data_IF_478800503747
#
_entry.id   IF_478800503747
#
_cell.length_a   1.000
_cell.length_b   1.000
_cell.length_c   1.000
_cell.angle_alpha   90.00
_cell.angle_beta   90.00
_cell.angle_gamma   90.00
#
_symmetry.space_group_name_H-M   'P 1'
#
loop_
_entity.id
_entity.type
_entity.pdbx_description
1 polymer ?
#
# COMPACT_ATOMS: atom_id res chain seq x y z
N UNK A 1 -11.10 -15.88 -5.52
CA UNK A 1 -10.71 -15.39 -3.93
C UNK A 1 -10.31 -14.60 -4.36
N UNK A 2 -11.19 -13.49 -3.53
CA UNK A 2 -11.08 -11.55 -3.37
C UNK A 2 -10.54 -11.34 -2.37
N UNK A 3 -9.00 -11.75 -2.14
CA UNK A 3 -8.07 -11.09 -1.20
C UNK A 3 -6.59 -10.84 -1.88
N UNK A 4 -6.36 -9.83 -0.92
CA UNK A 4 -4.61 -9.39 -1.24
C UNK A 4 -3.89 -9.83 -0.34
N UNK A 5 -2.26 -9.95 -0.75
CA UNK A 5 -1.31 -9.96 -0.05
C UNK A 5 -0.67 -8.97 0.19
N UNK A 6 -0.71 -8.58 1.21
CA UNK A 6 0.12 -7.07 1.48
C UNK A 6 1.44 -7.50 2.43
N UNK A 7 2.32 -7.05 1.87
CA UNK A 7 4.09 -7.32 2.06
C UNK A 7 4.38 -5.85 2.21
N UNK A 8 4.95 -5.54 3.52
CA UNK A 8 5.70 -4.16 4.01
C UNK A 8 7.00 -4.27 3.82
N UNK A 9 7.89 -3.78 3.32
CA UNK A 9 9.17 -3.86 3.56
C UNK A 9 10.21 -2.60 3.74
N UNK A 10 10.78 -2.04 4.99
CA UNK A 10 11.55 -0.53 4.68
C UNK A 10 13.15 -1.51 5.02
N UNK A 11 13.80 -0.83 5.33
CA UNK A 11 15.17 -0.65 5.54
C UNK A 11 15.81 -1.69 6.42
N UNK A 12 15.05 -1.44 7.42
CA UNK A 12 15.40 -2.09 8.71
C UNK A 12 14.89 -3.50 8.99
N UNK A 13 13.36 -3.51 8.46
CA UNK A 13 12.65 -4.96 8.55
C UNK A 13 11.86 -4.68 7.70
N UNK A 14 11.84 -6.02 7.41
CA UNK A 14 9.97 -6.68 6.86
C UNK A 14 9.08 -7.45 7.45
N UNK A 15 7.50 -6.52 7.80
CA UNK A 15 6.57 -7.08 8.31
C UNK A 15 6.22 -8.68 7.56
N UNK A 16 5.20 -9.17 8.18
CA UNK A 16 4.88 -10.35 7.88
C UNK A 16 3.86 -10.03 7.04
N UNK A 17 3.24 -11.19 5.76
CA UNK A 17 2.35 -10.55 5.10
C UNK A 17 1.42 -10.94 5.72
N UNK A 18 0.17 -10.05 5.11
CA UNK A 18 -1.03 -9.77 5.95
C UNK A 18 -1.84 -10.31 4.64
N UNK A 19 -3.06 -10.48 4.98
CA UNK A 19 -3.89 -10.81 4.19
C UNK A 19 -5.33 -10.02 4.23
N UNK A 20 -5.42 -9.80 3.22
CA UNK A 20 -6.52 -8.19 3.27
C UNK A 20 -7.52 -8.08 1.82
N UNK A 21 -8.47 -7.37 1.41
CA UNK A 21 -9.07 -7.18 0.92
C UNK A 21 -8.81 -5.63 -0.02
N UNK A 22 -8.13 -4.51 1.01
CA UNK A 22 -8.42 -3.65 0.09
C UNK A 22 -7.11 -2.59 0.92
N UNK A 23 -6.05 -2.03 0.28
CA UNK A 23 -5.03 -1.67 0.59
C UNK A 23 -5.59 0.18 0.30
N UNK A 24 -5.54 1.16 1.14
CA UNK A 24 -5.53 2.58 0.64
C UNK A 24 -4.19 3.12 1.48
N UNK A 25 -3.44 3.70 0.27
CA UNK A 25 -1.94 4.42 0.51
C UNK A 25 -2.31 5.84 0.03
N UNK A 26 -1.30 6.58 -0.07
CA UNK A 26 -0.96 7.85 -0.76
C UNK A 26 0.09 8.06 -1.54
N UNK A 27 0.10 8.24 -2.80
CA UNK A 27 0.58 8.63 -3.90
C UNK A 27 0.87 10.05 -4.27
N UNK A 28 2.39 9.84 -4.86
CA UNK A 28 2.78 10.92 -4.64
C UNK A 28 1.84 11.53 -6.78
N UNK A 29 2.11 13.10 -6.48
CA UNK A 29 1.40 13.49 -7.57
C UNK A 29 2.50 13.19 -8.59
N UNK A 30 1.51 13.10 -10.21
CA UNK A 30 2.22 13.22 -11.52
C UNK A 30 3.40 14.32 -11.62
N UNK A 31 3.84 14.37 -13.18
CA UNK A 31 4.52 15.48 -13.47
C UNK A 31 4.19 16.86 -13.44
N UNK A 32 2.42 16.99 -14.03
CA UNK A 32 1.74 17.61 -13.94
C UNK A 32 0.58 17.47 -12.94
N UNK A 33 1.47 17.66 -11.89
CA UNK A 33 0.57 17.81 -10.34
C UNK A 33 -0.62 17.26 -10.02
N UNK A 34 -0.92 16.02 -10.89
CA UNK A 34 -2.55 15.66 -11.09
C UNK A 34 -1.85 14.08 -10.20
N UNK A 35 -2.89 13.49 -10.29
CA UNK A 35 -3.07 12.06 -9.77
C UNK A 35 -2.62 11.33 -8.40
N UNK A 36 -2.44 12.39 -7.63
CA UNK A 36 -1.81 11.82 -5.78
C UNK A 36 -2.98 12.57 -5.35
N UNK A 37 -2.62 11.89 -3.91
CA UNK A 37 -3.68 11.82 -2.92
C UNK A 37 -3.72 10.50 -2.23
N UNK A 38 -4.84 9.57 -2.12
CA UNK A 38 -5.08 8.54 -1.50
C UNK A 38 -6.39 7.95 -2.99
N UNK A 39 -5.24 6.40 -2.81
CA UNK A 39 -5.18 5.08 -3.51
C UNK A 39 -5.68 3.82 -3.20
N UNK A 40 -6.88 3.47 -3.80
CA UNK A 40 -7.19 2.03 -3.11
C UNK A 40 -6.97 1.14 -4.20
N UNK A 41 -6.49 -0.22 -3.46
CA UNK A 41 -6.42 -1.20 -4.39
C UNK A 41 -7.16 -2.32 -4.16
N UNK A 42 -7.65 -2.96 -4.93
CA UNK A 42 -8.58 -3.89 -4.36
C UNK A 42 -8.23 -5.45 -5.04
N UNK A 43 -8.81 -6.76 -5.17
CA UNK A 43 -8.30 -7.62 -5.57
C UNK A 43 -8.88 -7.61 -6.72
N UNK A 44 -8.08 -8.17 -8.13
CA UNK A 44 -8.27 -8.17 -9.48
C UNK A 44 -7.98 -6.93 -9.82
N UNK A 45 -6.97 -5.97 -9.20
CA UNK A 45 -6.16 -4.95 -9.77
C UNK A 45 -5.25 -5.59 -10.62
N UNK A 46 -4.82 -4.45 -11.89
CA UNK A 46 -3.94 -4.41 -13.04
C UNK A 46 -3.22 -4.70 -12.60
N UNK A 47 -1.65 -4.81 -12.76
CA UNK A 47 -0.09 -4.94 -12.89
C UNK A 47 0.00 -3.61 -12.78
N UNK A 48 1.24 -2.92 -11.67
CA UNK A 48 0.88 -1.62 -11.65
C UNK A 48 2.14 -1.25 -10.70
N UNK A 49 3.29 -0.13 -10.96
CA UNK A 49 3.83 0.14 -10.06
C UNK A 49 3.53 1.85 -9.71
N UNK A 50 3.62 2.23 -8.59
CA UNK A 50 3.34 3.01 -8.41
C UNK A 50 4.34 4.10 -7.24
N UNK A 51 4.56 5.17 -7.26
CA UNK A 51 5.38 6.37 -6.58
C UNK A 51 4.62 6.38 -5.11
N UNK A 52 5.03 6.39 -3.79
CA UNK A 52 4.33 6.21 -2.71
C UNK A 52 5.09 8.13 -1.82
N UNK A 53 4.01 9.00 -1.55
CA UNK A 53 4.55 9.69 -1.59
C UNK A 53 4.08 9.43 0.98
N UNK A 54 5.15 10.38 1.44
CA UNK A 54 4.73 10.33 3.01
C UNK A 54 3.51 10.38 3.40
N UNK A 55 2.80 9.44 4.06
CA UNK A 55 1.62 9.77 4.31
C UNK A 55 0.78 8.18 5.16
N UNK A 56 -0.49 8.32 5.27
CA UNK A 56 -1.07 7.45 6.06
C UNK A 56 -1.44 6.13 5.23
N UNK A 57 -0.97 4.35 5.30
CA UNK A 57 -1.89 3.65 5.07
C UNK A 57 -2.21 2.68 5.74
N UNK A 58 -3.82 2.34 4.97
CA UNK A 58 -4.62 1.36 5.33
C UNK A 58 -4.84 0.09 4.71
N UNK A 59 -4.98 -1.19 5.75
CA UNK A 59 -5.49 -2.11 4.88
C UNK A 59 -6.73 -2.60 5.72
N UNK A 60 -7.54 -3.28 5.01
CA UNK A 60 -8.87 -3.44 5.23
C UNK A 60 -9.29 -4.97 4.88
N UNK A 61 -10.23 -5.60 5.32
CA UNK A 61 -10.75 -7.39 5.64
C UNK A 61 -12.49 -7.17 6.04
N UNK A 62 -13.10 -7.17 5.24
CA UNK A 62 -14.62 -7.13 5.12
C UNK A 62 -14.83 -5.97 5.74
N UNK A 63 -14.24 -4.72 5.17
CA UNK A 63 -15.08 -3.52 5.73
C UNK A 63 -14.24 -2.98 7.00
N UNK A 64 -13.36 -3.87 7.38
CA UNK A 64 -13.05 -3.23 8.80
C UNK A 64 -11.32 -3.13 8.72
N UNK A 65 -11.11 -2.11 9.56
CA UNK A 65 -9.25 -1.72 9.42
C UNK A 65 -8.89 -2.89 10.33
N UNK A 66 -7.95 -3.42 9.39
CA UNK A 66 -7.29 -4.98 10.22
C UNK A 66 -5.23 -4.14 10.45
N UNK A 67 -5.26 -2.88 9.63
CA UNK A 67 -3.76 -2.37 9.70
C UNK A 67 -4.05 -0.70 9.60
N UNK A 68 -3.26 -0.18 9.96
CA UNK A 68 -3.06 1.32 10.01
C UNK A 68 -1.71 1.73 10.54
N UNK A 69 -1.21 2.64 9.69
CA UNK A 69 -0.17 3.49 10.11
C UNK A 69 0.42 4.65 8.95
N UNK A 70 1.32 4.60 9.32
CA UNK A 70 2.06 5.86 8.94
C UNK A 70 3.42 5.19 7.80
N UNK A 71 3.53 5.86 6.43
CA UNK A 71 4.42 5.51 5.44
C UNK A 71 5.40 6.59 5.25
N UNK A 72 6.74 5.99 4.89
CA UNK A 72 7.60 7.34 4.59
C UNK A 72 7.07 7.05 3.23
N UNK A 73 7.81 7.62 2.11
CA UNK A 73 8.17 7.67 0.68
C UNK A 73 8.71 6.25 0.33
N UNK A 74 8.17 5.84 -1.24
CA UNK A 74 8.92 4.69 -1.24
C UNK A 74 7.71 4.42 -2.70
N UNK A 75 7.87 3.07 -2.64
CA UNK A 75 6.74 2.80 -3.58
C UNK A 75 6.35 1.79 -3.34
N UNK A 76 5.01 1.11 -4.14
CA UNK A 76 4.14 -0.42 -4.14
C UNK A 76 4.06 -0.48 -5.72
N UNK A 77 4.15 -1.74 -5.51
CA UNK A 77 3.89 -2.62 -6.74
C UNK A 77 2.90 -4.13 -6.45
N UNK A 78 1.96 -4.12 -7.99
CA UNK A 78 0.68 -4.91 -7.58
C UNK A 78 1.06 -5.26 -8.88
N UNK A 79 0.63 -7.28 -8.41
CA UNK A 79 0.82 -8.06 -9.35
C UNK A 79 0.17 -9.24 -8.79
N UNK A 80 -0.75 -9.45 -9.78
CA UNK A 80 -1.75 -10.35 -9.22
C UNK A 80 -2.43 -9.91 -8.01
N UNK A 81 -2.61 -10.49 -7.09
CA UNK A 81 -3.17 -10.09 -6.34
C UNK A 81 -2.37 -10.41 -4.95
N UNK A 82 -1.18 -9.53 -4.68
CA UNK A 82 -0.03 -9.45 -4.10
C UNK A 82 0.51 -8.02 -4.28
N UNK A 83 0.91 -7.39 -3.23
CA UNK A 83 0.44 -5.60 -2.78
C UNK A 83 1.91 -5.62 -2.11
N UNK A 84 3.03 -5.34 -2.81
CA UNK A 84 4.55 -5.04 -2.43
C UNK A 84 4.28 -3.55 -1.68
N UNK A 85 4.66 -3.14 -0.66
CA UNK A 85 5.18 -1.66 -0.28
C UNK A 85 6.14 -1.24 0.09
N UNK A 86 7.47 -0.99 -0.37
CA UNK A 86 8.56 -0.80 -0.09
C UNK A 86 8.52 0.87 0.08
N UNK A 87 8.93 1.28 1.57
CA UNK A 87 9.49 2.19 2.10
C UNK A 87 10.37 2.74 3.10
N UNK A 88 10.89 4.04 2.84
CA UNK A 88 11.65 4.21 3.90
C UNK A 88 11.49 3.80 5.51
N UNK A 89 9.92 4.13 6.17
CA UNK A 89 9.76 3.80 7.24
C UNK A 89 8.58 3.45 7.39
N UNK A 90 8.24 2.74 8.31
CA UNK A 90 6.64 2.25 8.42
C UNK A 90 6.40 2.44 10.27
N UNK A 91 5.71 2.96 10.51
CA UNK A 91 5.14 3.07 11.81
C UNK A 91 3.48 2.77 12.04
N UNK A 92 3.61 1.47 12.55
CA UNK A 92 2.28 1.33 12.98
C UNK A 92 1.36 1.88 14.20
N UNK A 93 0.28 2.03 13.54
CA UNK A 93 -0.93 3.21 14.45
C UNK A 93 -1.41 2.34 15.69
#
# INVERSE_FOLDING_TARGET
MNELKLIIATPQKKLPPLTCDSVRLMLCDDAKGRGGGEYGIHPGHIKALMALQEGPLHAFLHGEPILEGACGAGFASVEGNTVTVVVESFQKK
#
